data_IF_584367472337
#
_entry.id   IF_584367472337
#
_cell.length_a   1.000
_cell.length_b   1.000
_cell.length_c   1.000
_cell.angle_alpha   90.00
_cell.angle_beta   90.00
_cell.angle_gamma   90.00
#
_symmetry.space_group_name_H-M   'P 1'
#
loop_
_entity.id
_entity.type
_entity.pdbx_description
1 polymer ?
#
# COMPACT_ATOMS: atom_id res chain seq x y z
N UNK A 1 -4.19 -18.90 -8.89
CA UNK A 1 -5.41 -19.20 -8.42
C UNK A 1 -5.74 -18.29 -7.75
N UNK A 2 -6.50 -17.28 -7.84
CA UNK A 2 -7.08 -15.57 -7.32
C UNK A 2 -7.23 -16.95 -6.07
N UNK A 3 -6.83 -16.09 -4.11
CA UNK A 3 -8.12 -16.50 -3.52
C UNK A 3 -8.74 -15.96 -3.83
N UNK A 4 -10.08 -16.34 -4.49
CA UNK A 4 -11.12 -16.20 -4.66
C UNK A 4 -11.92 -15.75 -3.50
N UNK A 5 -12.09 -14.17 -2.80
CA UNK A 5 -13.00 -13.86 -1.94
C UNK A 5 -13.68 -15.20 -0.73
N UNK A 6 -12.35 -15.40 0.12
CA UNK A 6 -12.86 -15.94 1.27
C UNK A 6 -13.58 -14.80 2.25
N UNK A 7 -14.90 -14.48 2.10
CA UNK A 7 -16.21 -14.46 2.74
C UNK A 7 -16.48 -15.85 4.12
N UNK A 8 -15.63 -15.30 4.85
CA UNK A 8 -15.44 -16.79 5.81
C UNK A 8 -15.82 -16.57 7.08
N UNK A 9 -17.28 -16.18 7.34
CA UNK A 9 -17.37 -16.33 8.90
C UNK A 9 -16.90 -17.63 9.13
N UNK A 10 -16.03 -17.84 10.30
CA UNK A 10 -15.24 -18.70 11.38
C UNK A 10 -14.70 -17.65 12.45
N UNK A 11 -15.42 -17.80 13.39
CA UNK A 11 -15.26 -17.24 15.16
C UNK A 11 -14.39 -17.93 15.56
N UNK A 12 -12.97 -17.75 14.95
CA UNK A 12 -11.34 -17.67 16.16
C UNK A 12 -11.05 -16.56 16.68
N UNK A 13 -10.61 -16.83 17.83
CA UNK A 13 -9.82 -15.73 18.44
C UNK A 13 -8.60 -15.14 18.29
N UNK A 14 -7.75 -15.74 17.03
CA UNK A 14 -6.61 -16.03 16.75
C UNK A 14 -6.56 -15.43 15.64
N UNK A 15 -7.57 -15.31 14.22
CA UNK A 15 -7.49 -14.97 13.30
C UNK A 15 -7.49 -13.74 13.03
N UNK A 16 -6.87 -12.71 12.37
CA UNK A 16 -6.81 -11.52 11.57
C UNK A 16 -7.61 -11.69 10.71
N UNK A 17 -8.82 -11.16 10.45
CA UNK A 17 -9.51 -11.03 9.43
C UNK A 17 -9.41 -9.67 8.56
N UNK A 18 -8.41 -10.09 7.29
CA UNK A 18 -7.90 -9.30 6.06
C UNK A 18 -9.51 -9.30 5.05
N UNK A 19 -9.73 -8.44 5.87
CA UNK A 19 -10.83 -7.50 4.76
C UNK A 19 -10.28 -7.04 3.37
N UNK A 20 -10.78 -8.19 2.43
CA UNK A 20 -10.45 -8.06 0.94
C UNK A 20 -10.40 -6.46 0.22
N UNK A 21 -11.53 -5.69 0.95
CA UNK A 21 -11.69 -4.31 0.21
C UNK A 21 -10.90 -3.09 0.63
N UNK A 22 -9.79 -3.10 -0.48
CA UNK A 22 -9.16 -1.74 -1.24
C UNK A 22 -9.57 -0.58 -1.33
N UNK A 23 -10.96 0.10 -0.33
CA UNK A 23 -11.44 0.87 -0.57
C UNK A 23 -11.01 2.25 0.46
N UNK A 24 -11.52 2.97 0.11
CA UNK A 24 -10.62 4.51 0.97
C UNK A 24 -11.35 4.41 2.49
N UNK A 25 -12.30 3.55 2.84
CA UNK A 25 -12.66 3.31 4.10
C UNK A 25 -11.85 2.37 4.66
N UNK A 26 -10.84 1.22 4.22
CA UNK A 26 -9.63 0.32 4.70
C UNK A 26 -8.54 1.54 4.87
N UNK A 27 -8.18 2.29 4.41
CA UNK A 27 -7.14 3.05 4.11
C UNK A 27 -7.36 4.04 5.61
N UNK A 28 -8.62 5.03 5.46
CA UNK A 28 -8.73 5.14 6.86
C UNK A 28 -9.24 4.77 7.39
N UNK A 29 -9.40 3.51 7.55
CA UNK A 29 -9.11 2.31 9.13
C UNK A 29 -8.20 1.90 9.72
N UNK A 30 -7.24 1.75 8.66
CA UNK A 30 -5.75 1.53 9.03
C UNK A 30 -5.52 2.65 9.90
N UNK A 31 -5.41 3.68 9.15
CA UNK A 31 -5.07 5.48 10.04
C UNK A 31 -5.46 5.17 10.94
N UNK A 32 -6.59 5.44 11.75
CA UNK A 32 -7.36 5.58 12.38
C UNK A 32 -6.66 4.20 13.71
N UNK A 33 -6.52 3.12 13.53
CA UNK A 33 -6.17 2.20 14.10
C UNK A 33 -4.29 2.16 14.23
N UNK A 34 -3.72 3.39 13.52
CA UNK A 34 -2.42 3.45 13.82
C UNK A 34 -2.33 4.95 14.83
N UNK A 35 -3.11 5.45 14.70
CA UNK A 35 -3.17 6.95 15.80
C UNK A 35 -4.44 7.41 16.57
N UNK A 36 -5.03 6.41 16.61
CA UNK A 36 -6.63 6.65 17.41
C UNK A 36 -6.05 7.09 19.18
N UNK A 37 -4.76 6.75 19.56
CA UNK A 37 -4.67 7.50 20.62
C UNK A 37 -3.52 8.61 20.59
N UNK A 38 -3.40 9.40 19.85
CA UNK A 38 -2.21 10.08 19.67
C UNK A 38 -3.07 11.25 18.17
N UNK A 39 -3.87 11.25 18.13
CA UNK A 39 -4.75 12.48 17.11
C UNK A 39 -6.09 12.12 17.26
N UNK A 40 -7.02 13.31 17.45
CA UNK A 40 -8.17 13.06 17.04
C UNK A 40 -8.72 12.98 15.89
N UNK A 41 -7.70 13.45 15.29
CA UNK A 41 -7.72 13.40 13.61
C UNK A 41 -7.96 11.80 12.70
N UNK A 42 -7.60 10.75 13.92
CA UNK A 42 -7.00 9.80 13.03
C UNK A 42 -7.93 9.31 12.55
N UNK A 43 -7.91 8.77 11.04
CA UNK A 43 -9.04 8.55 10.01
C UNK A 43 -9.75 9.38 9.63
N UNK A 44 -9.18 10.39 9.93
CA UNK A 44 -9.74 11.45 8.77
C UNK A 44 -9.02 12.32 7.68
N UNK A 45 -9.92 12.48 6.77
CA UNK A 45 -9.17 12.89 5.41
C UNK A 45 -8.65 14.67 5.88
N UNK A 46 -7.58 15.10 5.64
CA UNK A 46 -7.18 16.41 5.60
C UNK A 46 -7.98 17.42 4.88
N UNK A 47 -8.32 18.56 5.54
CA UNK A 47 -9.10 19.76 5.21
C UNK A 47 -8.74 20.80 4.56
N UNK A 48 -6.86 20.48 4.89
CA UNK A 48 -6.03 21.99 4.10
C UNK A 48 -5.32 21.15 3.11
N UNK A 49 -4.47 22.31 2.74
CA UNK A 49 -3.09 21.90 1.78
C UNK A 49 -2.55 21.77 2.24
N UNK A 50 -1.08 20.25 1.72
CA UNK A 50 -0.26 20.70 2.89
C UNK A 50 1.22 20.43 1.67
N UNK A 51 2.51 20.30 2.47
CA UNK A 51 3.68 20.26 1.32
C UNK A 51 4.73 19.57 2.17
N UNK A 52 5.78 18.81 1.68
CA UNK A 52 6.76 18.71 2.15
C UNK A 52 7.84 19.36 1.18
N UNK A 53 8.91 20.11 1.76
CA UNK A 53 9.79 20.69 1.32
C UNK A 53 9.22 21.26 -0.18
N UNK A 54 9.50 21.15 -0.87
CA UNK A 54 9.20 21.79 -2.49
C UNK A 54 7.70 21.24 -3.00
N UNK A 55 7.53 20.13 -2.58
CA UNK A 55 6.65 19.14 -3.16
C UNK A 55 4.92 19.85 -2.52
N UNK A 56 4.04 19.94 -3.34
CA UNK A 56 2.79 19.78 -2.71
C UNK A 56 2.13 19.01 -3.24
N UNK A 57 1.21 18.25 -1.95
CA UNK A 57 0.52 17.21 -2.50
C UNK A 57 -1.05 17.78 -3.12
N UNK A 58 -1.88 16.49 -3.14
CA UNK A 58 -2.90 17.14 -3.74
C UNK A 58 -4.07 17.65 -3.08
N UNK A 59 -4.65 18.76 -3.58
CA UNK A 59 -5.45 19.67 -3.39
C UNK A 59 -6.63 19.29 -2.30
N UNK A 60 -6.94 19.47 -0.88
CA UNK A 60 -7.91 18.89 -0.15
C UNK A 60 -9.12 18.60 -0.73
N UNK A 61 -9.39 19.00 -1.33
CA UNK A 61 -11.20 18.99 -1.98
C UNK A 61 -10.66 18.28 -3.11
N UNK A 62 -10.34 17.46 -3.55
CA UNK A 62 -9.58 16.38 -4.80
C UNK A 62 -9.21 14.96 -3.72
N UNK A 63 -9.05 14.98 -2.57
CA UNK A 63 -8.35 14.48 -1.70
C UNK A 63 -9.44 12.50 -2.29
N UNK A 64 -10.62 12.71 -2.16
CA UNK A 64 -11.69 11.38 -2.04
C UNK A 64 -11.62 11.07 -3.11
N UNK A 65 -11.60 12.21 -4.77
CA UNK A 65 -11.82 11.55 -5.86
C UNK A 65 -10.40 10.61 -6.40
N UNK A 66 -9.23 11.53 -6.22
CA UNK A 66 -8.10 10.91 -6.12
C UNK A 66 -7.52 9.75 -5.68
N UNK A 67 -8.24 9.61 -4.37
CA UNK A 67 -7.73 8.47 -3.34
C UNK A 67 -8.40 7.08 -4.18
N UNK A 68 -10.02 7.30 -4.33
CA UNK A 68 -10.96 6.87 -5.03
C UNK A 68 -10.00 6.11 -5.91
N UNK A 69 -9.73 7.03 -6.91
CA UNK A 69 -9.38 6.50 -8.71
C UNK A 69 -8.12 5.24 -8.66
N UNK A 70 -6.88 5.96 -7.42
CA UNK A 70 -6.19 5.00 -7.02
C UNK A 70 -6.40 3.61 -6.78
N UNK A 71 -7.29 3.65 -5.61
CA UNK A 71 -7.63 2.32 -4.68
C UNK A 71 -7.99 1.56 -5.15
N UNK A 72 -9.26 2.18 -6.63
CA UNK A 72 -9.74 1.14 -7.38
C UNK A 72 -8.64 0.67 -8.34
N UNK A 73 -7.84 1.12 -8.56
CA UNK A 73 -6.53 0.57 -9.39
C UNK A 73 -5.80 -0.41 -8.82
N UNK A 74 -5.76 -0.15 -7.37
CA UNK A 74 -5.15 -1.42 -6.78
C UNK A 74 -6.34 -2.58 -7.05
N UNK A 75 -7.41 -2.35 -6.40
CA UNK A 75 -8.41 -3.25 -6.20
C UNK A 75 -8.25 -4.58 -7.90
N UNK A 76 -8.62 -3.91 -8.62
CA UNK A 76 -8.73 -4.22 -9.83
C UNK A 76 -7.33 -4.64 -10.48
N UNK A 77 -6.37 -4.85 -9.82
CA UNK A 77 -4.77 -5.08 -10.29
C UNK A 77 -4.85 -6.14 -9.76
N UNK A 78 -4.29 -6.86 -10.81
CA UNK A 78 -4.21 -8.43 -10.88
C UNK A 78 -2.84 -8.92 -11.01
N UNK A 79 -1.57 -8.79 -9.78
CA UNK A 79 0.34 -8.52 -9.98
C UNK A 79 0.05 -10.22 -10.43
N UNK A 80 -0.59 -11.02 -10.09
CA UNK A 80 0.11 -12.69 -10.57
C UNK A 80 0.27 -13.08 -12.20
N UNK A 81 -0.78 -12.11 -13.10
CA UNK A 81 -0.75 -12.09 -14.19
C UNK A 81 0.07 -11.89 -15.14
N UNK A 82 1.00 -10.97 -14.59
CA UNK A 82 1.97 -9.82 -15.00
C UNK A 82 4.12 -10.57 -14.65
N UNK A 83 4.55 -10.14 -15.63
CA UNK A 83 5.75 -10.31 -16.02
C UNK A 83 6.29 -9.46 -14.15
N UNK A 84 7.42 -9.62 -13.92
CA UNK A 84 8.01 -9.32 -12.82
C UNK A 84 8.88 -7.98 -12.86
N UNK A 85 9.30 -7.50 -13.94
CA UNK A 85 9.35 -6.39 -14.11
C UNK A 85 7.48 -5.23 -14.20
N UNK A 86 6.86 -5.69 -14.95
CA UNK A 86 5.53 -5.36 -14.85
C UNK A 86 5.25 -4.84 -14.06
N UNK A 87 5.24 -6.00 -13.02
CA UNK A 87 4.59 -5.67 -11.36
C UNK A 87 5.14 -4.81 -10.68
N UNK A 88 6.27 -4.73 -10.77
CA UNK A 88 7.20 -3.90 -9.90
C UNK A 88 6.80 -2.33 -10.21
N UNK A 89 6.80 -2.37 -11.49
CA UNK A 89 6.28 -0.60 -12.34
C UNK A 89 4.94 -0.73 -12.24
N UNK A 90 4.04 -1.54 -12.05
CA UNK A 90 3.08 -0.95 -11.26
C UNK A 90 2.82 -0.73 -10.07
N UNK A 91 3.62 -1.58 -9.40
CA UNK A 91 3.72 -1.02 -7.70
C UNK A 91 4.01 0.09 -7.63
N UNK A 92 5.18 0.34 -8.35
CA UNK A 92 6.12 1.75 -7.77
C UNK A 92 5.15 2.79 -8.46
N UNK A 93 4.40 2.97 -9.76
CA UNK A 93 3.26 4.07 -10.21
C UNK A 93 2.07 3.69 -9.27
N UNK A 94 1.30 3.26 -8.85
CA UNK A 94 0.19 3.23 -7.67
C UNK A 94 0.91 3.70 -6.39
N UNK A 95 2.21 3.23 -6.03
CA UNK A 95 2.56 4.12 -4.49
C UNK A 95 2.29 5.42 -4.91
N UNK A 96 3.34 5.56 -5.82
CA UNK A 96 3.90 7.25 -6.21
C UNK A 96 2.63 7.80 -6.49
N UNK A 97 1.59 7.79 -7.05
CA UNK A 97 0.28 8.17 -6.95
C UNK A 97 -0.17 8.62 -5.62
N UNK A 98 -0.65 7.32 -4.97
CA UNK A 98 -1.13 7.54 -3.47
C UNK A 98 -0.17 8.39 -2.76
N UNK A 99 1.28 8.57 -2.85
CA UNK A 99 1.91 8.93 -2.12
C UNK A 99 1.58 10.74 -2.23
N UNK A 100 1.37 10.91 -3.48
CA UNK A 100 1.04 12.28 -3.82
C UNK A 100 -0.40 12.69 -3.21
N UNK A 101 -1.55 11.69 -3.63
CA UNK A 101 -3.07 12.08 -2.43
C UNK A 101 -2.73 12.71 -1.13
N UNK A 102 -1.57 11.94 -0.56
CA UNK A 102 -1.62 12.37 1.11
C UNK A 102 -2.74 12.68 1.86
N UNK A 103 -3.33 11.77 2.24
CA UNK A 103 -4.78 12.07 2.37
C UNK A 103 -5.11 12.34 3.54
N UNK A 104 -4.36 12.46 4.65
CA UNK A 104 -4.14 12.61 6.01
C UNK A 104 -2.97 13.84 6.16
N UNK A 105 -3.34 14.17 7.70
CA UNK A 105 -2.68 15.39 8.08
C UNK A 105 -1.02 14.98 8.31
N UNK A 106 -1.36 13.71 9.03
CA UNK A 106 0.17 13.27 9.57
C UNK A 106 -0.34 12.02 9.72
N UNK A 107 1.25 10.99 9.44
CA UNK A 107 0.76 9.71 9.46
C UNK A 107 0.97 8.90 8.12
N UNK A 108 0.90 9.21 7.32
CA UNK A 108 0.68 9.11 5.46
C UNK A 108 1.27 7.81 5.38
N UNK A 109 2.98 8.44 5.30
CA UNK A 109 3.69 7.10 4.76
C UNK A 109 3.77 5.77 5.92
N UNK A 110 3.02 5.82 7.01
CA UNK A 110 3.18 4.53 8.05
C UNK A 110 1.53 3.62 7.72
N UNK A 111 0.94 4.34 7.32
CA UNK A 111 -0.74 4.26 7.03
C UNK A 111 -0.33 3.21 5.27
N UNK A 112 0.18 4.42 4.54
CA UNK A 112 0.47 3.87 3.53
C UNK A 112 0.89 2.48 3.00
N UNK A 113 1.97 2.21 4.38
CA UNK A 113 3.26 1.01 3.85
C UNK A 113 2.36 -0.10 4.52
N UNK A 114 1.29 0.35 5.50
CA UNK A 114 0.73 -1.15 5.96
C UNK A 114 -0.10 -1.39 4.75
N UNK A 115 -0.99 -0.78 3.99
CA UNK A 115 -2.14 -0.39 3.07
C UNK A 115 -1.51 -1.21 1.69
N UNK A 116 -0.31 -1.55 1.47
CA UNK A 116 0.73 -1.27 0.38
C UNK A 116 0.96 -2.78 0.44
N UNK A 117 1.20 -3.54 1.78
CA UNK A 117 1.75 -4.69 2.67
C UNK A 117 0.31 -5.41 2.68
N UNK A 118 -0.52 -4.99 2.94
CA UNK A 118 -1.75 -6.16 2.64
C UNK A 118 -2.31 -6.20 1.14
N UNK A 119 -2.32 -4.93 0.27
CA UNK A 119 -2.19 -5.40 -0.93
C UNK A 119 -1.60 -6.59 -1.60
N UNK A 120 -0.20 -6.58 -0.89
CA UNK A 120 0.87 -7.57 -1.70
C UNK A 120 0.29 -8.57 -1.07
N UNK A 121 -0.14 -8.89 -0.07
CA UNK A 121 0.02 -10.23 0.14
C UNK A 121 -1.02 -10.74 -0.07
N UNK A 122 -2.50 -9.55 -0.51
CA UNK A 122 -3.59 -10.08 -1.39
C UNK A 122 -3.37 -10.98 -2.31
N UNK A 123 -2.20 -10.29 -3.09
CA UNK A 123 -1.14 -10.68 -4.59
C UNK A 123 -0.24 -12.08 -4.46
N UNK A 124 -0.09 -12.31 -3.34
CA UNK A 124 1.12 -13.66 -2.60
C UNK A 124 2.03 -12.79 -2.89
N UNK A 125 2.49 -11.60 -2.34
CA UNK A 125 3.61 -11.31 -2.38
C UNK A 125 4.11 -10.69 -1.04
N UNK A 126 5.37 -10.62 -0.61
CA UNK A 126 5.44 -10.13 0.66
C UNK A 126 6.88 -9.17 0.57
N UNK A 127 6.62 -8.06 1.59
CA UNK A 127 7.55 -6.90 1.62
C UNK A 127 8.73 -6.94 3.01
N UNK A 128 10.12 -6.65 2.64
CA UNK A 128 11.04 -6.70 3.68
C UNK A 128 12.10 -4.89 3.32
N UNK A 129 11.21 -4.30 4.41
CA UNK A 129 11.83 -2.60 4.45
C UNK A 129 13.39 -2.99 5.24
N UNK A 130 13.75 -3.98 5.50
CA UNK A 130 14.92 -3.84 6.17
C UNK A 130 16.60 -3.09 5.40
N UNK A 131 16.45 -3.54 4.18
CA UNK A 131 17.63 -2.92 3.72
C UNK A 131 17.55 -1.80 2.64
N UNK A 132 16.17 -1.13 3.33
CA UNK A 132 15.59 -0.18 2.15
C UNK A 132 16.22 1.37 2.49
N UNK A 133 17.14 1.84 2.27
CA UNK A 133 17.47 3.24 2.90
C UNK A 133 16.84 4.57 2.67
N UNK A 134 16.31 5.05 4.17
CA UNK A 134 15.39 6.06 4.11
C UNK A 134 15.88 7.12 2.88
N UNK A 135 17.19 7.52 2.67
CA UNK A 135 17.30 8.55 1.74
C UNK A 135 16.97 8.04 -0.03
N UNK A 136 17.72 6.47 -0.21
CA UNK A 136 17.19 6.23 -1.46
C UNK A 136 15.32 6.35 -1.31
N UNK A 137 14.36 5.95 -0.45
CA UNK A 137 13.53 6.07 -0.41
C UNK A 137 12.40 7.25 -0.32
N UNK A 138 13.08 8.52 0.00
CA UNK A 138 13.00 9.68 0.00
C UNK A 138 13.06 10.28 -1.64
N UNK A 139 14.16 9.82 -2.01
CA UNK A 139 15.08 10.32 -3.49
C UNK A 139 13.65 9.75 -4.13
N UNK A 140 13.20 8.70 -4.34
CA UNK A 140 12.02 7.90 -5.37
C UNK A 140 10.86 8.18 -5.18
N UNK A 141 10.79 9.05 -3.79
CA UNK A 141 9.15 9.55 -3.79
C UNK A 141 9.29 10.78 -4.12
N UNK A 142 10.74 11.63 -4.36
CA UNK A 142 10.40 12.76 -4.93
C UNK A 142 10.58 12.73 -6.44
N UNK A 143 11.67 11.71 -7.03
CA UNK A 143 11.51 11.66 -8.49
C UNK A 143 9.78 11.01 -9.05
N UNK A 144 9.05 10.63 -8.36
CA UNK A 144 7.67 10.05 -8.73
C UNK A 144 6.69 10.89 -8.76
N UNK A 145 7.01 12.69 -8.15
CA UNK A 145 6.38 13.65 -8.40
C UNK A 145 6.03 13.94 -9.48
N UNK A 146 7.47 13.48 -10.27
CA UNK A 146 7.24 14.05 -12.18
C UNK A 146 6.95 12.51 -12.95
N UNK A 147 6.35 11.66 -11.84
CA UNK A 147 6.11 10.87 -13.17
C UNK A 147 6.94 9.66 -13.27
N UNK A 148 8.49 9.77 -12.88
CA UNK A 148 9.81 9.18 -12.52
C UNK A 148 9.65 7.89 -11.68
N UNK A 149 9.58 6.65 -11.67
CA UNK A 149 9.20 5.95 -11.15
C UNK A 149 10.10 4.82 -11.27
N UNK A 150 10.99 4.74 -12.02
CA UNK A 150 11.98 4.28 -11.91
C UNK A 150 12.57 3.32 -10.86
N UNK A 151 12.76 4.54 -10.19
CA UNK A 151 13.80 4.37 -8.52
C UNK A 151 13.09 3.56 -7.74
N UNK A 152 11.55 4.14 -7.63
CA UNK A 152 10.77 3.51 -6.70
C UNK A 152 10.85 2.10 -7.60
N UNK A 153 10.60 1.35 -8.91
CA UNK A 153 10.33 0.18 -9.24
C UNK A 153 11.65 -0.84 -8.48
N UNK A 154 12.83 0.30 -9.25
CA UNK A 154 14.49 -1.04 -8.36
C UNK A 154 14.51 -0.90 -6.63
N UNK A 155 13.84 -0.09 -5.97
CA UNK A 155 13.67 -0.34 -4.09
C UNK A 155 12.85 -1.56 -4.51
N UNK A 156 11.50 -1.51 -4.85
CA UNK A 156 10.37 -2.24 -4.85
C UNK A 156 11.36 -3.61 -5.54
N UNK A 157 11.82 -3.64 -6.55
CA UNK A 157 12.17 -5.02 -6.93
C UNK A 157 13.32 -6.03 -5.91
N UNK A 158 13.64 -4.66 -5.15
CA UNK A 158 14.76 -5.16 -4.22
C UNK A 158 14.36 -5.70 -2.89
N UNK A 159 13.19 -5.25 -2.74
CA UNK A 159 12.54 -5.84 -1.22
C UNK A 159 11.24 -6.19 -1.44
N UNK A 160 10.67 -6.82 -2.65
CA UNK A 160 9.33 -7.65 -2.20
C UNK A 160 10.06 -9.01 -3.13
N UNK A 161 9.07 -9.92 -2.43
CA UNK A 161 9.52 -11.28 -2.45
C UNK A 161 8.13 -12.12 -2.71
N UNK A 162 7.98 -13.30 -3.56
CA UNK A 162 6.92 -13.92 -3.55
C UNK A 162 7.44 -14.89 -2.42
N UNK A 163 5.83 -15.10 -1.73
CA UNK A 163 5.48 -16.29 -0.92
C UNK A 163 4.99 -17.20 -1.62
N UNK A 164 6.13 -18.00 -1.04
CA UNK A 164 6.41 -19.81 -1.55
C UNK A 164 5.27 -19.85 -0.54
N UNK A 165 4.50 -20.95 -1.34
CA UNK A 165 3.51 -21.98 -0.85
C UNK A 165 4.23 -23.57 -0.26
N UNK A 166 3.76 -24.00 1.65
CA UNK A 166 4.75 -25.00 1.97
C UNK A 166 4.11 -26.04 0.48
N UNK A 167 5.65 -26.46 0.42
CA UNK A 167 5.56 -27.70 -0.31
C UNK A 167 4.67 -28.83 0.20
N UNK A 168 4.04 -29.32 -0.10
CA UNK A 168 2.56 -30.55 0.54
C UNK A 168 3.65 -31.82 0.84
N UNK A 169 4.62 -32.14 0.11
CA UNK A 169 5.71 -33.17 0.20
C UNK A 169 6.69 -32.95 1.46
N UNK A 170 5.88 -32.59 2.61
CA UNK A 170 6.66 -33.06 4.04
C UNK A 170 6.20 -33.91 4.45
N UNK A 171 6.21 -35.83 4.00
CA UNK A 171 6.35 -36.78 4.54
C UNK A 171 6.50 -37.00 5.90
N UNK A 172 5.96 -36.72 6.81
CA UNK A 172 6.71 -36.95 8.42
C UNK A 172 6.79 -38.57 8.57
N UNK A 173 8.04 -39.64 7.92
CA UNK A 173 8.22 -40.27 8.13
C UNK A 173 9.19 -40.46 9.42
#
# INVERSE_FOLDING_TARGET
MRLAAACFVTADPGTIWIAACLRSRHLCSLHRQLFDEVCDCAGMLRTVDIAKGTTRFCISSRIEAEATRVLSQLDAADLTTLPRSAQMRLVAELYGELNMVHPFREGNGRTQRLFFEHWLLLNGLAVSWKHVSAGAWIAGCIAAVSCNYAQLKDIFDSCIMQIEEPSADRDYD
#
